data_IF_597226695674
#
_entry.id   IF_597226695674
#
_cell.length_a   1.000
_cell.length_b   1.000
_cell.length_c   1.000
_cell.angle_alpha   90.00
_cell.angle_beta   90.00
_cell.angle_gamma   90.00
#
_symmetry.space_group_name_H-M   'P 1'
#
loop_
_entity.id
_entity.type
_entity.pdbx_description
1 polymer ?
#
# COMPACT_ATOMS: atom_id res chain seq x y z
N UNK A 1 5.00 -2.44 13.20
CA UNK A 1 5.15 -1.88 11.48
C UNK A 1 5.08 -2.58 10.63
N UNK A 2 4.53 -2.61 9.19
CA UNK A 2 5.06 -3.16 8.05
C UNK A 2 6.32 -2.67 7.46
N UNK A 3 7.27 -3.83 6.86
CA UNK A 3 7.96 -3.15 5.86
C UNK A 3 6.94 -2.10 4.62
N UNK A 4 7.93 -1.48 3.82
CA UNK A 4 7.08 -0.04 3.20
C UNK A 4 7.02 -0.81 2.32
N UNK A 5 7.29 -1.83 1.15
CA UNK A 5 7.89 -2.73 0.21
C UNK A 5 5.93 -3.32 0.21
N UNK A 6 5.29 -3.92 1.66
CA UNK A 6 4.07 -4.51 1.54
C UNK A 6 3.18 -3.91 1.90
N UNK A 7 3.32 -2.42 1.30
CA UNK A 7 2.01 -1.10 1.13
C UNK A 7 1.75 -1.16 -0.56
N UNK A 8 2.89 -1.48 -1.08
CA UNK A 8 2.67 -1.53 -2.47
C UNK A 8 1.54 -2.58 -3.51
N UNK A 9 1.60 -2.64 -4.48
CA UNK A 9 0.53 -3.31 -5.50
C UNK A 9 1.15 -4.82 -5.01
N UNK A 10 0.19 -5.60 -4.65
CA UNK A 10 0.79 -7.15 -4.80
C UNK A 10 0.04 -8.07 -5.87
N UNK A 11 0.44 -8.94 -6.49
CA UNK A 11 -0.14 -9.65 -7.75
C UNK A 11 0.12 -11.31 -7.30
N UNK A 12 -1.13 -12.03 -7.29
CA UNK A 12 -1.61 -13.84 -7.12
C UNK A 12 -2.56 -14.23 -8.22
N UNK A 13 -2.36 -15.44 -8.17
CA UNK A 13 -3.17 -16.30 -8.71
C UNK A 13 -2.77 -17.40 -8.39
N UNK A 14 -4.01 -18.64 -8.11
CA UNK A 14 -3.82 -19.76 -8.26
C UNK A 14 -3.74 -20.28 -10.04
N UNK A 15 -2.58 -21.03 -10.37
CA UNK A 15 -3.02 -21.33 -11.77
C UNK A 15 -1.61 -20.25 -12.52
N UNK A 16 -0.67 -19.71 -11.71
CA UNK A 16 0.81 -19.51 -12.33
C UNK A 16 1.43 -20.82 -12.61
N UNK A 17 1.12 -21.46 -13.33
CA UNK A 17 2.02 -22.79 -13.18
C UNK A 17 3.05 -23.18 -13.77
N UNK A 18 4.53 -22.27 -13.54
CA UNK A 18 5.74 -22.42 -13.85
C UNK A 18 6.03 -20.55 -13.75
N UNK A 19 7.59 -21.19 -13.57
CA UNK A 19 8.43 -19.43 -13.73
C UNK A 19 8.29 -18.79 -14.95
N UNK A 20 8.30 -19.51 -15.86
CA UNK A 20 8.04 -18.70 -17.39
C UNK A 20 6.43 -18.58 -17.66
N UNK A 21 5.55 -18.36 -17.30
CA UNK A 21 4.63 -18.21 -16.64
C UNK A 21 3.94 -17.04 -15.56
N UNK A 22 5.11 -17.53 -14.64
CA UNK A 22 5.54 -15.95 -13.64
C UNK A 22 6.26 -14.85 -14.15
N UNK A 23 7.13 -15.11 -14.93
CA UNK A 23 7.72 -14.00 -15.37
C UNK A 23 7.42 -13.09 -16.71
N UNK A 24 6.10 -13.62 -16.95
CA UNK A 24 5.43 -13.40 -18.07
C UNK A 24 4.27 -12.32 -17.56
N UNK A 25 3.41 -12.69 -16.52
CA UNK A 25 2.63 -11.93 -15.94
C UNK A 25 3.57 -10.47 -15.56
N UNK A 26 4.54 -10.89 -14.52
CA UNK A 26 5.53 -9.48 -14.04
C UNK A 26 5.58 -8.78 -16.02
N UNK A 27 6.57 -9.33 -16.58
CA UNK A 27 6.69 -8.80 -17.71
C UNK A 27 5.52 -7.75 -18.59
N UNK A 28 4.20 -8.30 -18.36
CA UNK A 28 3.32 -7.40 -18.99
C UNK A 28 2.73 -6.62 -18.72
N UNK A 29 2.41 -6.96 -16.69
CA UNK A 29 2.70 -5.55 -15.84
C UNK A 29 3.29 -4.01 -16.00
N UNK A 30 4.86 -4.73 -16.26
CA UNK A 30 5.83 -3.53 -16.36
C UNK A 30 5.23 -3.16 -18.09
N UNK A 31 5.43 -3.96 -18.71
CA UNK A 31 4.77 -2.96 -20.40
C UNK A 31 3.77 -2.28 -20.25
N UNK A 32 2.58 -2.19 -19.14
CA UNK A 32 1.50 -1.59 -19.28
C UNK A 32 1.44 -1.13 -18.38
N UNK A 33 3.08 -0.52 -17.63
CA UNK A 33 3.34 0.66 -17.28
C UNK A 33 2.46 0.13 -15.43
N UNK A 34 1.96 -0.13 -15.24
CA UNK A 34 1.24 -1.11 -14.14
C UNK A 34 2.35 -1.14 -12.80
N UNK A 35 2.03 -0.11 -11.44
CA UNK A 35 3.30 -0.50 -10.58
C UNK A 35 3.02 -2.11 -9.61
N UNK A 36 4.20 -2.65 -9.41
CA UNK A 36 4.33 -3.68 -8.75
C UNK A 36 5.40 -4.19 -7.91
N UNK A 37 4.89 -4.16 -7.00
CA UNK A 37 6.36 -4.54 -6.02
C UNK A 37 6.56 -5.83 -5.45
N UNK A 38 5.10 -6.73 -5.29
CA UNK A 38 5.33 -8.11 -5.32
C UNK A 38 4.65 -9.02 -5.74
N UNK A 39 5.33 -10.01 -6.51
CA UNK A 39 4.98 -11.24 -6.99
C UNK A 39 4.72 -12.36 -6.34
N UNK A 40 3.30 -13.29 -6.41
CA UNK A 40 3.09 -14.23 -5.44
C UNK A 40 2.84 -15.17 -6.25
N UNK A 41 3.45 -16.59 -6.01
CA UNK A 41 2.73 -17.74 -6.52
C UNK A 41 2.12 -18.80 -5.37
N UNK A 42 0.67 -18.78 -5.48
CA UNK A 42 0.28 -20.12 -5.09
C UNK A 42 0.93 -21.47 -5.05
N UNK A 43 0.01 -22.25 -4.66
CA UNK A 43 0.77 -23.92 -4.26
C UNK A 43 1.06 -24.35 -5.78
N UNK A 44 1.00 -23.87 -7.01
CA UNK A 44 1.46 -24.03 -8.17
C UNK A 44 3.22 -24.40 -8.57
N UNK A 45 3.55 -23.84 -7.35
CA UNK A 45 4.95 -23.71 -6.91
C UNK A 45 5.68 -25.14 -6.69
N UNK A 46 4.72 -25.79 -5.57
CA UNK A 46 5.37 -26.93 -4.47
C UNK A 46 5.25 -27.92 -5.34
N UNK A 47 6.17 -28.87 -5.04
CA UNK A 47 6.26 -30.67 -5.70
C UNK A 47 5.50 -31.05 -4.79
N UNK A 48 4.40 -31.78 -5.73
CA UNK A 48 3.05 -32.51 -5.22
C UNK A 48 2.48 -31.82 -4.12
N UNK A 49 2.45 -30.39 -4.37
CA UNK A 49 1.90 -29.19 -3.05
C UNK A 49 2.44 -29.39 -1.67
N UNK A 50 3.80 -30.04 -1.84
CA UNK A 50 3.87 -30.20 -0.46
C UNK A 50 4.91 -28.90 -0.26
N UNK A 51 4.77 -28.66 0.67
CA UNK A 51 5.54 -27.15 1.65
C UNK A 51 6.67 -27.03 1.87
N UNK A 52 7.66 -26.20 1.68
CA UNK A 52 8.82 -26.52 1.94
C UNK A 52 10.01 -27.07 0.46
N UNK A 53 9.34 -27.55 -0.67
CA UNK A 53 9.65 -28.08 -1.50
C UNK A 53 9.01 -27.41 -2.98
N UNK A 54 9.81 -27.53 -3.87
CA UNK A 54 9.48 -26.46 -5.31
C UNK A 54 9.30 -27.94 -6.59
N UNK A 55 8.60 -27.43 -7.83
CA UNK A 55 8.45 -28.42 -8.71
C UNK A 55 9.84 -28.65 -9.65
N UNK A 56 10.46 -29.46 -9.43
CA UNK A 56 11.62 -29.61 -10.42
C UNK A 56 11.75 -29.73 -11.64
N UNK A 57 10.54 -29.84 -12.70
CA UNK A 57 10.19 -29.45 -13.58
C UNK A 57 9.81 -28.05 -14.28
N UNK A 58 8.82 -27.93 -13.18
CA UNK A 58 8.34 -26.05 -13.67
C UNK A 58 8.61 -24.94 -12.99
N UNK A 59 9.14 -25.03 -12.03
CA UNK A 59 9.91 -24.42 -11.05
C UNK A 59 10.93 -24.60 -10.82
N UNK A 60 12.00 -25.14 -11.57
CA UNK A 60 13.38 -25.95 -11.46
C UNK A 60 14.69 -24.46 -11.05
N UNK A 61 14.12 -23.68 -11.90
CA UNK A 61 14.88 -22.28 -11.62
C UNK A 61 13.68 -21.39 -11.05
N UNK A 62 13.38 -21.66 -10.25
CA UNK A 62 12.55 -20.89 -9.59
C UNK A 62 13.65 -19.53 -8.15
N UNK A 63 14.61 -20.67 -7.86
CA UNK A 63 15.52 -19.29 -7.34
C UNK A 63 16.48 -18.09 -8.06
N UNK A 64 16.53 -18.51 -9.26
CA UNK A 64 17.36 -17.57 -10.51
C UNK A 64 15.86 -16.28 -10.26
N UNK A 65 14.44 -16.95 -10.99
CA UNK A 65 13.12 -15.80 -10.76
C UNK A 65 13.28 -15.22 -10.19
N UNK A 66 13.46 -15.19 -8.90
CA UNK A 66 13.23 -14.33 -7.43
C UNK A 66 14.33 -13.63 -7.82
N UNK A 67 15.47 -14.02 -7.67
CA UNK A 67 16.69 -12.98 -7.88
C UNK A 67 16.82 -11.93 -8.73
N UNK A 68 15.77 -12.53 -10.02
CA UNK A 68 15.40 -11.35 -11.16
C UNK A 68 14.65 -10.80 -10.55
N UNK A 69 13.84 -10.81 -10.19
CA UNK A 69 12.63 -9.74 -9.57
C UNK A 69 13.29 -9.24 -8.60
N UNK A 70 14.65 -9.49 -7.26
CA UNK A 70 15.05 -8.62 -6.43
C UNK A 70 15.78 -7.86 -7.54
N UNK A 71 16.62 -7.95 -8.35
CA UNK A 71 17.37 -7.03 -9.43
C UNK A 71 16.86 -5.73 -10.06
N UNK A 72 15.22 -5.90 -10.44
CA UNK A 72 13.97 -5.41 -10.60
C UNK A 72 13.86 -4.19 -9.20
N UNK A 73 13.80 -3.95 -7.89
CA UNK A 73 13.55 -4.26 -7.10
C UNK A 73 12.35 -4.18 -6.37
N UNK A 74 11.81 -5.38 -6.83
CA UNK A 74 11.03 -6.26 -6.37
C UNK A 74 10.66 -7.06 -5.04
N UNK A 75 9.88 -8.05 -4.92
CA UNK A 75 9.85 -9.23 -3.48
C UNK A 75 8.91 -9.92 -4.13
N UNK A 76 9.40 -11.37 -3.66
CA UNK A 76 8.43 -12.17 -3.72
C UNK A 76 8.03 -13.04 -2.66
N UNK A 77 6.62 -13.43 -2.76
CA UNK A 77 6.27 -14.30 -1.83
C UNK A 77 5.39 -15.31 -2.38
N UNK A 78 5.42 -16.49 -1.27
CA UNK A 78 4.35 -17.61 -1.60
C UNK A 78 3.63 -18.00 -0.84
N UNK A 79 2.72 -19.04 -1.09
CA UNK A 79 1.60 -19.71 -0.23
C UNK A 79 2.54 -20.89 0.61
N UNK A 80 2.13 -21.03 1.90
CA UNK A 80 2.91 -21.70 3.10
C UNK A 80 1.79 -22.04 4.26
N UNK A 81 1.31 -23.64 3.76
CA UNK A 81 0.24 -23.98 4.41
C UNK A 81 1.43 -24.82 5.38
N UNK A 82 0.32 -24.71 6.71
CA UNK A 82 0.91 -25.47 8.20
C UNK A 82 0.65 -26.74 8.10
N UNK A 83 0.28 -27.72 6.92
CA UNK A 83 0.11 -28.69 6.89
C UNK A 83 1.25 -29.53 6.19
N UNK A 84 1.90 -30.69 7.11
CA UNK A 84 2.94 -31.14 6.42
C UNK A 84 2.29 -32.61 5.74
N UNK A 85 2.31 -32.89 4.44
CA UNK A 85 2.74 -34.64 3.99
C UNK A 85 2.83 -35.63 4.86
N UNK A 86 2.49 -36.66 4.93
CA UNK A 86 2.81 -37.89 5.88
C UNK A 86 3.07 -38.83 4.79
N UNK A 87 2.85 -38.66 3.66
CA UNK A 87 2.75 -40.12 2.72
C UNK A 87 4.17 -40.17 1.93
N UNK A 88 5.11 -39.46 2.46
CA UNK A 88 6.19 -39.25 1.45
C UNK A 88 7.08 -40.70 1.78
N UNK A 89 8.18 -41.39 1.26
CA UNK A 89 9.00 -42.13 1.70
C UNK A 89 9.65 -41.85 2.76
N UNK A 90 10.04 -42.85 3.54
CA UNK A 90 11.10 -41.94 4.84
C UNK A 90 12.33 -41.76 4.31
N UNK A 91 12.91 -40.36 5.06
CA UNK A 91 13.96 -40.16 4.68
C UNK A 91 13.79 -39.02 3.35
N UNK A 92 12.92 -38.90 2.46
CA UNK A 92 12.56 -38.28 1.48
C UNK A 92 12.01 -36.89 1.45
N UNK A 93 11.30 -36.75 3.04
CA UNK A 93 10.80 -35.28 2.86
C UNK A 93 11.15 -34.80 4.22
N UNK A 94 12.26 -33.85 4.41
CA UNK A 94 12.91 -33.47 5.65
C UNK A 94 11.41 -32.86 6.87
N UNK A 95 10.93 -31.54 6.65
CA UNK A 95 9.93 -31.10 6.73
C UNK A 95 9.03 -32.24 7.68
N UNK A 96 8.31 -33.58 7.14
CA UNK A 96 7.57 -34.78 7.94
C UNK A 96 8.58 -35.55 8.76
N UNK A 97 9.69 -35.79 8.12
CA UNK A 97 10.76 -37.09 8.73
C UNK A 97 11.33 -36.33 10.31
N UNK A 98 11.84 -35.20 10.01
CA UNK A 98 12.51 -34.22 11.07
C UNK A 98 11.50 -34.03 13.06
N UNK A 99 10.11 -33.10 11.44
CA UNK A 99 8.76 -32.92 12.82
C UNK A 99 8.15 -34.00 13.66
N UNK A 100 8.71 -35.46 13.24
CA UNK A 100 7.84 -36.92 13.56
C UNK A 100 9.40 -37.08 14.65
N UNK A 101 10.62 -36.66 14.53
CA UNK A 101 11.47 -37.19 15.07
C UNK A 101 11.57 -36.23 16.30
N UNK A 102 10.89 -35.01 16.53
CA UNK A 102 11.08 -34.04 17.26
C UNK A 102 9.82 -33.91 18.19
N UNK A 103 8.93 -34.84 17.81
CA UNK A 103 7.73 -34.70 18.20
C UNK A 103 6.18 -33.44 18.28
N UNK A 104 6.81 -33.28 17.11
CA UNK A 104 6.02 -31.09 16.57
C UNK A 104 4.73 -31.45 16.34
N UNK A 105 4.00 -32.96 15.73
CA UNK A 105 3.06 -33.04 15.59
C UNK A 105 1.93 -33.07 16.54
N UNK A 106 0.60 -32.53 16.08
CA UNK A 106 -0.60 -32.66 16.89
C UNK A 106 -0.92 -34.79 17.41
N UNK A 107 -1.46 -34.51 18.39
CA UNK A 107 -1.32 -36.13 18.37
C UNK A 107 -3.23 -36.02 18.67
N UNK A 108 -3.49 -37.41 18.89
CA UNK A 108 -4.90 -38.11 18.75
C UNK A 108 -4.77 -38.10 20.42
N UNK A 109 -6.42 -38.54 20.83
CA UNK A 109 -6.72 -39.14 21.79
C UNK A 109 -5.78 -40.98 22.34
N UNK A 110 -5.13 -41.17 20.90
CA UNK A 110 -4.31 -42.83 21.59
C UNK A 110 -2.67 -42.20 21.56
N UNK A 111 -2.22 -41.03 21.37
CA UNK A 111 -0.90 -40.58 21.69
C UNK A 111 -0.46 -40.39 20.17
N UNK A 112 -0.60 -41.03 19.14
CA UNK A 112 -0.33 -40.98 17.82
C UNK A 112 -0.49 -39.51 17.07
N UNK A 113 0.43 -39.55 16.05
CA UNK A 113 0.09 -38.08 15.43
C UNK A 113 -1.15 -38.11 14.36
N UNK A 114 -2.02 -36.74 15.14
CA UNK A 114 -2.86 -36.62 13.82
C UNK A 114 -3.17 -36.61 12.28
N UNK A 115 -3.64 -37.50 11.65
CA UNK A 115 -3.63 -37.15 10.31
C UNK A 115 -4.72 -36.95 9.82
N UNK A 116 -4.96 -35.10 9.00
CA UNK A 116 -5.80 -34.92 8.11
C UNK A 116 -5.78 -35.09 6.78
N UNK A 117 -6.19 -34.27 5.82
CA UNK A 117 -6.40 -34.39 4.63
C UNK A 117 -6.21 -33.30 4.39
N UNK A 118 -5.27 -32.26 3.51
CA UNK A 118 -5.23 -31.14 2.58
C UNK A 118 -4.77 -31.61 1.20
N UNK A 119 -4.00 -30.36 0.84
CA UNK A 119 -3.83 -30.12 -0.85
C UNK A 119 -2.93 -31.66 -1.00
N UNK A 120 -1.59 -31.69 -0.31
CA UNK A 120 -0.42 -32.41 -0.81
C UNK A 120 -1.23 -34.38 -0.12
N UNK A 121 -2.54 -33.90 0.24
CA UNK A 121 -3.46 -35.90 0.84
C UNK A 121 -3.29 -35.61 2.45
N UNK A 122 -3.10 -36.83 3.14
CA UNK A 122 -2.82 -37.27 4.05
C UNK A 122 -1.94 -36.05 4.64
N UNK A 123 -2.16 -35.86 5.51
CA UNK A 123 -0.96 -34.95 6.19
C UNK A 123 -1.20 -34.61 7.87
N UNK A 124 -0.22 -34.09 8.29
CA UNK A 124 0.30 -33.91 9.78
C UNK A 124 0.50 -32.41 10.13
N UNK A 125 -0.18 -32.29 11.09
CA UNK A 125 -0.75 -31.12 11.51
C UNK A 125 0.51 -30.81 12.65
N UNK A 126 1.43 -29.67 12.86
CA UNK A 126 2.33 -29.11 13.45
C UNK A 126 1.44 -28.72 15.10
N UNK A 127 2.02 -28.77 16.26
CA UNK A 127 1.65 -27.83 17.36
C UNK A 127 2.47 -26.97 17.83
N UNK A 128 1.66 -25.97 17.15
CA UNK A 128 2.88 -24.64 17.47
C UNK A 128 2.25 -23.92 19.22
N UNK A 129 1.45 -24.56 20.05
CA UNK A 129 1.64 -24.46 21.25
C UNK A 129 3.04 -25.33 21.65
N UNK A 130 3.81 -26.00 21.03
CA UNK A 130 5.02 -26.65 21.57
C UNK A 130 6.24 -25.91 21.41
N UNK A 131 6.86 -25.40 22.24
CA UNK A 131 8.23 -24.59 21.72
C UNK A 131 8.96 -25.31 20.83
N UNK A 132 9.39 -26.91 20.69
CA UNK A 132 10.24 -27.31 19.97
C UNK A 132 9.77 -26.96 18.40
N UNK A 133 8.33 -26.85 18.42
CA UNK A 133 7.52 -26.77 17.04
C UNK A 133 8.24 -25.52 16.54
N UNK A 134 8.30 -24.30 16.94
CA UNK A 134 9.34 -23.21 16.97
C UNK A 134 10.22 -23.22 16.23
N UNK A 135 11.27 -24.20 16.91
CA UNK A 135 12.67 -24.40 16.36
C UNK A 135 12.65 -24.85 15.23
N UNK A 136 11.54 -26.23 15.00
CA UNK A 136 11.93 -26.92 13.64
C UNK A 136 11.03 -26.19 12.80
N UNK A 137 10.08 -25.18 12.47
CA UNK A 137 9.62 -24.55 11.76
C UNK A 137 10.82 -23.57 11.08
N UNK A 138 10.87 -22.90 11.89
CA UNK A 138 12.19 -21.95 12.03
C UNK A 138 13.39 -22.64 10.96
N UNK A 139 13.72 -23.59 11.60
CA UNK A 139 14.38 -24.56 10.46
C UNK A 139 14.17 -24.84 9.51
N UNK A 140 13.04 -25.19 8.98
CA UNK A 140 12.48 -25.54 7.59
C UNK A 140 12.34 -24.36 7.05
N UNK A 141 12.22 -23.12 7.66
CA UNK A 141 11.71 -21.86 6.78
C UNK A 141 13.36 -21.03 6.38
N UNK A 142 14.51 -22.02 7.50
CA UNK A 142 15.33 -20.96 7.23
C UNK A 142 16.41 -22.02 5.96
N UNK A 143 16.16 -23.38 5.97
CA UNK A 143 16.94 -24.06 5.37
C UNK A 143 16.13 -23.77 3.35
N UNK A 144 14.64 -23.76 3.50
CA UNK A 144 14.11 -23.36 2.69
C UNK A 144 14.51 -22.11 1.97
N UNK A 145 14.78 -20.96 2.21
CA UNK A 145 14.81 -19.45 1.93
C UNK A 145 16.86 -19.41 1.47
N UNK A 146 17.62 -20.55 2.31
CA UNK A 146 18.69 -20.28 1.69
C UNK A 146 18.76 -21.01 0.28
N UNK A 147 17.86 -21.76 -0.12
CA UNK A 147 17.58 -21.80 -1.63
C UNK A 147 16.88 -21.21 -2.49
N UNK A 148 15.69 -20.38 -1.71
CA UNK A 148 15.00 -19.29 -2.52
C UNK A 148 14.48 -18.05 -1.82
N UNK A 149 15.48 -17.40 -2.26
CA UNK A 149 15.43 -15.92 -1.02
C UNK A 149 13.88 -14.87 -1.04
N UNK A 150 12.70 -15.71 -0.46
CA UNK A 150 12.12 -15.14 -0.07
C UNK A 150 11.48 -14.00 0.71
N UNK A 151 10.92 -12.88 0.18
CA UNK A 151 10.76 -11.45 1.38
C UNK A 151 9.27 -11.88 2.24
N UNK A 152 9.11 -12.98 2.18
CA UNK A 152 7.92 -12.88 2.59
C UNK A 152 6.46 -14.35 2.65
N UNK A 153 6.35 -14.81 3.62
CA UNK A 153 5.34 -16.05 3.86
C UNK A 153 3.98 -15.90 3.99
N UNK A 154 2.64 -16.23 2.34
CA UNK A 154 1.59 -16.14 3.12
C UNK A 154 1.05 -17.66 4.18
N UNK A 155 0.84 -17.36 5.00
CA UNK A 155 0.19 -18.65 5.83
C UNK A 155 -0.74 -18.44 5.57
N UNK A 156 -1.56 -20.12 4.81
CA UNK A 156 -2.99 -20.30 4.88
C UNK A 156 -3.57 -21.19 5.29
N UNK A 157 -4.09 -21.21 6.07
CA UNK A 157 -4.98 -22.26 7.16
C UNK A 157 -4.67 -21.99 8.36
N UNK A 158 -5.12 -21.40 9.32
CA UNK A 158 -5.24 -20.87 10.60
C UNK A 158 -6.74 -21.20 10.89
N UNK A 159 -7.37 -21.22 10.51
CA UNK A 159 -8.97 -21.63 10.18
C UNK A 159 -9.68 -22.32 8.86
N UNK A 160 -10.24 -23.30 8.89
CA UNK A 160 -11.52 -23.44 7.80
C UNK A 160 -12.03 -21.99 6.91
N UNK A 161 -11.48 -21.95 5.76
CA UNK A 161 -11.89 -20.71 4.78
C UNK A 161 -12.54 -19.69 5.36
N UNK A 162 -11.45 -18.68 5.33
CA UNK A 162 -12.29 -17.21 5.52
C UNK A 162 -10.42 -16.53 4.62
N UNK A 163 -10.33 -15.68 3.87
CA UNK A 163 -11.12 -14.23 3.40
C UNK A 163 -10.84 -14.52 1.70
N UNK A 164 -11.74 -13.96 1.23
CA UNK A 164 -12.15 -13.41 0.25
C UNK A 164 -11.52 -12.18 0.22
N UNK A 165 -10.80 -12.07 -0.32
CA UNK A 165 -9.87 -10.35 -0.24
C UNK A 165 -10.55 -10.00 -1.64
N UNK A 166 -11.69 -8.62 -0.77
CA UNK A 166 -12.43 -8.07 -1.73
C UNK A 166 -10.88 -6.87 -2.31
N UNK A 167 -11.43 -6.34 -3.87
CA UNK A 167 -10.49 -5.56 -4.20
C UNK A 167 -10.83 -4.27 -3.75
N UNK A 168 -10.43 -3.23 -3.11
CA UNK A 168 -10.45 -2.26 -3.70
C UNK A 168 -9.49 -1.71 -3.43
N UNK A 169 -8.72 -0.67 -4.67
CA UNK A 169 -7.34 -0.04 -4.57
C UNK A 169 -6.87 0.39 -3.39
N UNK A 170 -7.88 0.93 -2.72
CA UNK A 170 -7.07 1.83 -1.41
C UNK A 170 -7.49 1.10 -0.38
N UNK A 171 -7.35 -0.31 0.45
CA UNK A 171 -6.83 -0.66 1.45
C UNK A 171 -5.65 -0.83 2.32
N UNK A 172 -5.59 -0.06 3.16
CA UNK A 172 -4.44 -1.02 4.14
C UNK A 172 -3.16 -1.85 3.24
N UNK A 173 -3.91 -3.01 3.03
CA UNK A 173 -2.92 -4.24 2.57
C UNK A 173 -3.58 -4.11 0.97
N UNK A 174 -3.43 -4.57 -0.17
CA UNK A 174 -3.61 -4.03 -1.52
C UNK A 174 -3.14 -5.72 -2.26
N UNK A 175 -3.75 -6.65 -2.54
CA UNK A 175 -3.56 -7.76 -3.17
C UNK A 175 -4.41 -7.96 -4.37
N UNK A 176 -4.16 -8.00 -5.44
CA UNK A 176 -5.54 -8.74 -6.65
C UNK A 176 -5.21 -10.08 -6.07
N UNK A 177 -5.57 -10.70 -5.59
CA UNK A 177 -5.93 -12.59 -5.69
C UNK A 177 -6.90 -12.70 -6.69
N UNK A 178 -6.72 -13.94 -7.39
CA UNK A 178 -7.34 -14.73 -8.26
C UNK A 178 -7.45 -15.76 -7.93
N UNK A 179 -8.73 -16.36 -7.28
CA UNK A 179 -9.32 -17.80 -6.97
C UNK A 179 -9.92 -18.58 -8.16
N UNK A 180 -9.43 -19.60 -8.17
CA UNK A 180 -9.67 -20.98 -8.62
C UNK A 180 -9.33 -21.35 -9.99
N UNK A 181 -8.67 -22.36 -10.25
CA UNK A 181 -8.35 -23.21 -11.00
C UNK A 181 -8.79 -23.02 -12.83
N UNK A 182 -10.19 -22.32 -12.57
CA UNK A 182 -11.13 -21.88 -13.97
C UNK A 182 -11.42 -20.17 -14.10
N UNK A 183 -11.10 -19.46 -12.82
CA UNK A 183 -11.33 -17.84 -13.66
C UNK A 183 -10.94 -17.28 -14.47
N UNK A 184 -11.55 -16.67 -15.41
CA UNK A 184 -10.91 -15.90 -16.04
C UNK A 184 -9.54 -15.21 -15.75
N UNK A 185 -8.43 -14.74 -16.53
CA UNK A 185 -7.56 -13.57 -15.94
C UNK A 185 -8.33 -12.21 -15.86
N UNK A 186 -7.67 -11.94 -14.71
CA UNK A 186 -8.12 -10.69 -14.17
C UNK A 186 -7.18 -9.49 -13.87
N UNK A 187 -5.74 -10.17 -13.66
CA UNK A 187 -5.17 -9.44 -14.16
C UNK A 187 -4.61 -7.71 -14.45
N UNK A 188 -4.79 -6.30 -14.06
CA UNK A 188 -4.42 -5.64 -14.70
C UNK A 188 -4.53 -4.83 -16.90
N UNK A 189 -3.57 -5.63 -16.82
CA UNK A 189 -2.73 -5.65 -18.52
C UNK A 189 -4.12 -6.69 -19.56
N UNK A 190 -5.38 -7.39 -18.86
CA UNK A 190 -5.99 -8.31 -19.66
C UNK A 190 -7.15 -7.28 -20.02
N UNK A 191 -7.35 -6.42 -19.14
CA UNK A 191 -8.68 -5.57 -19.63
C UNK A 191 -8.84 -4.65 -20.66
N UNK A 192 -9.68 -4.01 -21.08
CA UNK A 192 -9.55 -3.02 -22.25
C UNK A 192 -8.73 -1.86 -21.51
N UNK A 193 -8.54 -1.01 -22.74
CA UNK A 193 -7.45 0.52 -22.42
C UNK A 193 -8.14 1.48 -21.53
N UNK A 194 -9.44 1.40 -21.71
CA UNK A 194 -10.28 2.36 -20.53
C UNK A 194 -9.78 1.78 -19.18
N UNK A 195 -10.58 0.51 -18.95
CA UNK A 195 -10.33 0.36 -17.40
C UNK A 195 -8.72 0.25 -17.06
N UNK A 196 -8.14 -0.07 -17.73
CA UNK A 196 -6.52 -0.20 -17.39
C UNK A 196 -6.40 1.37 -17.23
N UNK A 197 -6.30 2.02 -18.01
CA UNK A 197 -6.43 3.65 -17.48
C UNK A 197 -6.69 3.82 -16.14
N UNK A 198 -8.15 3.96 -15.94
CA UNK A 198 -8.95 3.92 -14.81
C UNK A 198 -8.00 3.05 -13.25
N UNK A 199 -7.39 1.81 -13.73
CA UNK A 199 -6.60 1.17 -12.82
C UNK A 199 -5.21 1.43 -12.15
N UNK A 200 -4.85 2.08 -13.57
CA UNK A 200 -3.28 2.19 -13.09
C UNK A 200 -3.27 3.97 -12.42
N UNK A 201 -4.40 4.64 -12.74
CA UNK A 201 -4.94 6.01 -12.16
C UNK A 201 -4.69 5.53 -10.22
N UNK A 202 -5.86 4.63 -10.14
CA UNK A 202 -5.93 4.85 -8.92
C UNK A 202 -4.68 3.83 -8.27
N UNK A 203 -4.10 2.74 -8.97
CA UNK A 203 -2.57 2.73 -8.24
C UNK A 203 -1.84 3.84 -7.81
N UNK A 204 -1.37 4.41 -9.30
CA UNK A 204 -0.17 5.50 -9.32
C UNK A 204 -1.01 6.48 -7.92
N UNK A 205 -2.06 6.97 -7.82
CA UNK A 205 -2.58 7.66 -6.36
C UNK A 205 -2.12 7.01 -5.10
N UNK A 206 -2.24 5.55 -5.43
CA UNK A 206 -1.79 5.15 -4.02
C UNK A 206 -0.26 5.38 -3.47
N UNK A 207 0.39 5.04 -4.87
CA UNK A 207 1.60 4.92 -4.94
C UNK A 207 2.11 6.42 -4.48
N UNK A 208 1.42 7.35 -5.02
CA UNK A 208 1.59 8.42 -4.74
C UNK A 208 1.72 8.99 -2.78
N UNK A 209 0.46 7.86 -2.44
CA UNK A 209 -0.12 8.43 -0.80
C UNK A 209 1.21 7.47 -0.02
N UNK A 210 1.74 6.74 -0.54
CA UNK A 210 2.76 5.60 0.69
C UNK A 210 3.42 6.09 1.17
N UNK A 211 4.12 7.24 1.64
CA UNK A 211 4.29 8.15 2.52
C UNK A 211 3.75 8.47 3.96
N UNK A 212 2.27 8.95 3.13
CA UNK A 212 0.93 9.10 4.34
C UNK A 212 0.56 8.07 4.68
N UNK A 213 0.52 6.80 4.27
CA UNK A 213 -0.06 5.86 4.66
C UNK A 213 0.63 4.98 5.45
N UNK A 214 2.42 5.16 5.17
CA UNK A 214 2.93 4.81 6.01
C UNK A 214 3.75 5.49 7.66
N UNK A 215 2.65 6.78 7.21
CA UNK A 215 3.25 7.53 8.38
C UNK A 215 1.78 7.31 9.80
N UNK A 216 0.66 6.52 8.79
CA UNK A 216 -0.77 6.24 9.62
C UNK A 216 -0.34 4.93 10.19
N UNK A 217 0.85 3.92 9.70
CA UNK A 217 1.16 2.80 10.02
C UNK A 217 2.27 2.93 11.58
N UNK A 218 3.22 3.73 11.41
CA UNK A 218 3.51 4.41 12.56
C UNK A 218 2.87 4.65 13.71
N UNK A 219 1.75 5.35 13.29
CA UNK A 219 0.52 6.09 14.37
C UNK A 219 0.03 4.86 14.92
N UNK A 220 -0.79 3.69 13.84
CA UNK A 220 -1.14 2.56 14.65
C UNK A 220 0.01 1.75 15.09
N UNK A 221 0.89 1.44 15.03
CA UNK A 221 2.07 0.84 15.66
C UNK A 221 2.47 1.86 17.08
N UNK A 222 2.33 3.10 17.44
CA UNK A 222 3.51 3.59 18.52
C UNK A 222 1.85 4.29 19.46
N UNK A 223 0.90 4.53 18.92
CA UNK A 223 -0.53 4.97 19.84
C UNK A 223 -1.61 3.97 19.38
N UNK A 224 -1.87 2.86 19.09
CA UNK A 224 -2.65 1.84 18.86
C UNK A 224 -4.08 2.99 17.97
N UNK A 225 -3.57 4.43 16.88
CA UNK A 225 -4.93 4.51 15.95
C UNK A 225 -4.86 3.73 14.86
N UNK A 226 -6.14 3.78 14.09
CA UNK A 226 -6.73 3.28 13.29
C UNK A 226 -6.33 3.70 11.78
N UNK A 227 -5.53 2.60 10.73
CA UNK A 227 -5.14 2.98 9.55
C UNK A 227 -6.47 3.59 8.62
N UNK A 228 -7.45 2.13 8.14
CA UNK A 228 -8.50 2.61 7.55
C UNK A 228 -9.60 2.77 9.04
N UNK A 229 -10.58 4.00 9.05
CA UNK A 229 -11.37 4.52 9.87
C UNK A 229 -12.58 4.79 9.43
N UNK A 230 -13.70 3.84 10.07
CA UNK A 230 -14.92 4.23 9.64
C UNK A 230 -15.41 5.32 10.19
N UNK A 231 -15.68 6.34 10.08
CA UNK A 231 -16.30 7.55 9.71
C UNK A 231 -16.89 8.22 11.12
N UNK A 232 -17.42 6.83 12.00
CA UNK A 232 -18.20 6.94 13.33
C UNK A 232 -16.93 7.29 14.47
N UNK A 233 -15.86 6.80 14.09
CA UNK A 233 -14.55 6.85 15.15
C UNK A 233 -14.10 8.47 14.92
N UNK A 234 -13.99 9.08 13.69
CA UNK A 234 -13.62 10.55 13.79
C UNK A 234 -14.59 11.52 14.22
N UNK A 235 -16.11 10.76 13.92
CA UNK A 235 -17.43 11.88 14.03
C UNK A 235 -17.87 11.17 15.05
N UNK A 236 -17.98 10.81 16.25
CA UNK A 236 -18.51 10.46 17.03
C UNK A 236 -20.03 10.87 17.40
N UNK A 237 -20.37 12.18 17.42
CA UNK A 237 -20.79 13.18 17.85
C UNK A 237 -21.88 13.36 16.58
N UNK A 238 -21.91 12.50 15.28
CA UNK A 238 -22.56 12.73 13.97
C UNK A 238 -23.06 11.42 14.30
N UNK A 239 -24.99 11.39 14.14
CA UNK A 239 -25.71 10.29 14.14
C UNK A 239 -25.99 9.42 12.79
N UNK A 240 -25.18 10.22 11.81
CA UNK A 240 -25.44 9.56 10.43
C UNK A 240 -23.84 8.65 10.22
N UNK A 241 -23.08 8.95 10.74
CA UNK A 241 -21.87 8.57 10.38
C UNK A 241 -21.66 7.06 11.44
N UNK A 242 -22.78 6.62 12.19
CA UNK A 242 -22.73 5.64 12.63
C UNK A 242 -23.10 4.51 12.09
N UNK A 243 -23.96 4.59 11.17
CA UNK A 243 -24.14 3.71 10.35
C UNK A 243 -23.83 3.35 9.10
N UNK A 244 -22.64 4.59 8.61
CA UNK A 244 -21.68 4.69 7.36
C UNK A 244 -20.79 3.36 7.09
N UNK A 245 -21.04 2.55 6.57
CA UNK A 245 -19.71 1.27 5.76
C UNK A 245 -19.67 0.85 4.50
N UNK A 246 -20.22 1.70 3.85
CA UNK A 246 -19.58 2.21 2.15
C UNK A 246 -18.91 3.50 2.33
N UNK A 247 -18.05 3.85 3.07
CA UNK A 247 -16.86 4.89 2.57
C UNK A 247 -16.49 4.52 4.10
N UNK A 248 -15.20 5.49 3.78
CA UNK A 248 -14.01 5.01 5.10
C UNK A 248 -12.76 5.98 4.98
N UNK A 249 -11.90 6.11 6.00
CA UNK A 249 -11.27 7.41 5.65
C UNK A 249 -9.99 6.70 5.72
N UNK A 250 -8.59 7.35 5.23
CA UNK A 250 -7.25 6.75 5.65
C UNK A 250 -7.05 8.36 6.60
N UNK A 251 -6.94 7.50 8.17
CA UNK A 251 -6.35 8.37 8.98
C UNK A 251 -7.98 9.03 9.12
N UNK A 252 -7.56 10.61 10.04
CA UNK A 252 -8.31 11.37 10.33
C UNK A 252 -9.04 12.44 9.13
N UNK A 253 -8.30 12.24 8.18
CA UNK A 253 -7.62 13.43 6.93
C UNK A 253 -8.23 13.24 5.48
N UNK A 254 -8.50 11.78 5.28
CA UNK A 254 -8.40 11.69 3.45
C UNK A 254 -9.67 10.33 3.65
N UNK A 255 -11.11 10.84 3.32
CA UNK A 255 -12.08 10.40 3.09
C UNK A 255 -12.12 9.52 1.33
N UNK A 256 -12.26 8.54 1.31
CA UNK A 256 -12.64 7.43 0.11
C UNK A 256 -14.19 7.20 0.08
N UNK A 257 -14.96 7.63 -1.01
CA UNK A 257 -16.01 6.74 -1.28
C UNK A 257 -15.90 6.47 -2.60
N UNK A 258 -16.30 4.70 -2.83
CA UNK A 258 -15.75 4.21 -3.74
C UNK A 258 -17.58 3.77 -4.32
N UNK A 259 -17.85 3.58 -5.86
CA UNK A 259 -19.05 3.36 -6.48
C UNK A 259 -19.02 1.45 -6.59
N UNK A 260 -20.02 1.13 -5.41
CA UNK A 260 -20.29 -0.09 -5.58
C UNK A 260 -21.76 -0.80 -6.19
N UNK A 261 -22.12 0.03 -6.69
CA UNK A 261 -23.27 -0.67 -8.02
C UNK A 261 -22.84 -0.44 -8.98
N UNK A 262 -23.46 -1.73 -9.89
CA UNK A 262 -22.96 -1.76 -11.32
C UNK A 262 -23.74 -0.75 -12.36
N UNK A 263 -22.77 0.30 -13.12
CA UNK A 263 -23.41 0.97 -14.04
C UNK A 263 -23.86 1.81 -13.64
N UNK A 264 -23.66 2.57 -11.69
CA UNK A 264 -23.59 3.85 -11.71
C UNK A 264 -22.35 4.59 -11.93
N UNK A 265 -23.15 6.38 -12.62
CA UNK A 265 -21.73 7.13 -12.94
C UNK A 265 -22.15 8.11 -11.57
N UNK A 266 -22.13 7.74 -10.66
CA UNK A 266 -22.81 8.88 -9.83
C UNK A 266 -22.94 8.09 -8.38
N UNK A 267 -22.53 8.66 -7.32
CA UNK A 267 -22.75 8.21 -6.00
C UNK A 267 -23.05 9.01 -4.73
N UNK A 268 -24.59 8.94 -3.95
CA UNK A 268 -24.58 9.71 -3.16
C UNK A 268 -23.34 9.62 -1.60
N UNK A 269 -22.81 10.45 -1.61
CA UNK A 269 -21.57 10.06 -0.24
C UNK A 269 -21.98 11.35 0.94
N UNK A 270 -22.11 10.57 2.04
CA UNK A 270 -21.73 11.79 3.33
C UNK A 270 -20.47 12.11 3.60
N UNK A 271 -20.77 13.85 3.26
CA UNK A 271 -19.49 14.37 3.88
C UNK A 271 -19.60 15.23 5.21
N UNK A 272 -18.92 14.55 5.87
CA UNK A 272 -18.64 15.28 7.42
C UNK A 272 -19.38 16.45 7.48
N UNK A 273 -19.17 17.68 8.78
CA UNK A 273 -19.24 18.87 8.54
C UNK A 273 -18.22 19.58 8.39
N UNK A 274 -17.87 20.35 7.64
CA UNK A 274 -16.39 20.94 7.52
C UNK A 274 -16.16 21.10 6.10
N UNK A 275 -15.23 21.91 5.23
CA UNK A 275 -14.53 21.34 3.87
C UNK A 275 -14.23 20.57 3.51
N UNK A 276 -14.40 19.87 2.89
CA UNK A 276 -13.46 18.59 1.82
C UNK A 276 -13.28 19.40 0.49
N UNK A 277 -11.58 18.88 0.10
CA UNK A 277 -11.17 18.85 -1.03
C UNK A 277 -10.57 18.15 -2.49
N UNK A 278 -11.33 17.71 -3.06
CA UNK A 278 -11.44 16.62 -4.08
C UNK A 278 -9.78 16.49 -4.05
N UNK A 279 -9.45 15.43 -4.22
CA UNK A 279 -8.08 14.37 -4.83
C UNK A 279 -8.27 13.62 -5.85
N UNK A 280 -7.56 14.10 -6.75
CA UNK A 280 -7.01 13.59 -7.96
C UNK A 280 -5.58 13.08 -8.29
N UNK A 281 -5.47 11.94 -9.17
CA UNK A 281 -4.11 11.85 -9.33
C UNK A 281 -4.04 13.09 -10.48
N UNK A 282 -2.90 13.38 -10.60
CA UNK A 282 -2.33 14.71 -10.96
C UNK A 282 -1.27 15.12 -11.20
N UNK A 283 0.01 13.68 -10.86
CA UNK A 283 1.35 13.55 -10.91
C UNK A 283 2.03 14.07 -12.24
N UNK A 284 1.28 14.26 -13.59
CA UNK A 284 1.53 15.17 -14.70
C UNK A 284 1.66 16.35 -14.64
N UNK A 285 1.10 16.81 -13.45
CA UNK A 285 1.38 18.27 -14.01
C UNK A 285 2.59 19.11 -12.86
N UNK A 286 3.01 18.13 -12.20
CA UNK A 286 3.71 18.84 -10.66
C UNK A 286 5.20 17.84 -11.26
N UNK A 287 5.21 17.00 -12.21
CA UNK A 287 6.30 15.89 -12.39
C UNK A 287 7.18 15.61 -13.87
N UNK A 288 5.61 16.15 -14.88
CA UNK A 288 6.77 15.96 -15.79
C UNK A 288 6.12 14.66 -16.56
N UNK A 289 5.72 13.55 -15.93
CA UNK A 289 5.21 12.30 -16.72
C UNK A 289 3.93 12.58 -17.16
N UNK A 290 4.31 12.08 -18.70
CA UNK A 290 3.43 12.26 -19.51
C UNK A 290 1.93 11.10 -19.85
N UNK A 291 1.48 10.78 -18.96
CA UNK A 291 -0.02 9.97 -19.87
C UNK A 291 -1.37 10.28 -19.24
N UNK A 292 -1.86 11.17 -19.09
CA UNK A 292 -3.17 12.10 -19.64
C UNK A 292 -4.28 11.08 -18.82
N UNK A 293 -3.96 10.85 -17.62
CA UNK A 293 -4.88 10.24 -16.34
C UNK A 293 -6.19 10.16 -15.62
N UNK A 294 -6.18 11.64 -15.42
CA UNK A 294 -7.28 12.09 -15.15
C UNK A 294 -7.97 13.45 -15.42
N UNK A 295 -9.40 13.81 -15.68
CA UNK A 295 -9.32 14.82 -16.70
C UNK A 295 -10.17 16.11 -15.32
N UNK A 296 -10.09 15.40 -13.80
CA UNK A 296 -10.83 16.70 -13.25
C UNK A 296 -9.66 16.95 -12.15
N UNK A 297 -9.60 18.13 -11.91
CA UNK A 297 -8.89 19.19 -11.41
C UNK A 297 -8.85 18.79 -9.75
N UNK A 298 -7.69 18.65 -8.87
CA UNK A 298 -7.79 18.30 -7.71
C UNK A 298 -7.79 19.34 -6.82
N UNK A 299 -8.46 19.69 -5.78
CA UNK A 299 -8.95 21.35 -5.07
C UNK A 299 -10.22 21.76 -5.18
N UNK A 300 -11.16 20.97 -5.82
CA UNK A 300 -12.55 21.02 -5.69
C UNK A 300 -12.96 21.40 -4.37
N UNK A 301 -14.00 22.53 -3.71
CA UNK A 301 -14.12 22.69 -2.36
C UNK A 301 -15.39 22.17 -2.66
N UNK A 302 -15.40 21.47 -1.24
CA UNK A 302 -17.29 20.72 -0.63
C UNK A 302 -17.41 20.84 0.46
N UNK A 303 -18.54 22.46 0.74
CA UNK A 303 -18.67 22.94 2.16
C UNK A 303 -19.86 21.55 2.80
N UNK A 304 -19.58 21.24 3.45
CA UNK A 304 -20.42 20.37 4.31
C UNK A 304 -20.90 20.73 5.22
N UNK A 305 -21.76 20.66 5.92
CA UNK A 305 -23.12 20.63 7.38
C UNK A 305 -23.17 19.51 7.71
N UNK A 306 -22.42 18.14 7.18
CA UNK A 306 -22.87 17.28 7.53
C UNK A 306 -23.72 16.21 6.42
N UNK A 307 -23.97 16.50 5.10
CA UNK A 307 -25.08 15.76 4.44
C UNK A 307 -24.70 14.91 3.42
N UNK A 308 -25.36 14.52 2.86
CA UNK A 308 -25.37 13.53 1.11
C UNK A 308 -25.05 14.52 0.25
N UNK A 309 -23.55 13.81 -0.69
CA UNK A 309 -23.84 15.11 -1.74
C UNK A 309 -23.99 14.10 -3.08
N UNK A 310 -24.26 14.40 -3.97
CA UNK A 310 -24.31 13.65 -5.31
C UNK A 310 -22.97 14.42 -5.72
N UNK A 311 -22.14 12.91 -6.19
CA UNK A 311 -21.10 12.93 -6.60
C UNK A 311 -20.56 12.40 -8.15
N UNK A 312 -20.00 13.35 -8.78
CA UNK A 312 -19.52 12.68 -9.87
C UNK A 312 -18.76 11.22 -10.28
N UNK A 313 -19.19 9.79 -10.55
CA UNK A 313 -17.94 9.00 -10.10
C UNK A 313 -18.26 8.26 -11.98
N UNK A 314 -17.32 8.67 -12.93
CA UNK A 314 -17.57 8.00 -13.93
C UNK A 314 -16.49 6.53 -13.99
N UNK A 315 -16.42 5.93 -14.94
CA UNK A 315 -15.44 4.69 -14.80
C UNK A 315 -14.29 4.66 -14.56
N UNK A 316 -13.30 6.05 -14.87
CA UNK A 316 -12.62 6.54 -14.19
C UNK A 316 -12.19 6.80 -12.87
N UNK A 317 -13.04 7.43 -11.88
CA UNK A 317 -13.29 8.00 -11.02
C UNK A 317 -13.70 7.49 -9.59
N UNK A 318 -12.57 7.46 -9.15
CA UNK A 318 -13.00 7.18 -7.57
C UNK A 318 -12.74 8.33 -6.62
N UNK A 319 -13.81 8.34 -6.09
CA UNK A 319 -14.41 10.17 -5.40
C UNK A 319 -13.36 10.01 -4.01
N UNK A 320 -12.20 10.85 -3.77
CA UNK A 320 -11.60 10.55 -2.87
C UNK A 320 -11.34 12.17 -2.26
N UNK A 321 -11.47 12.56 -0.83
CA UNK A 321 -11.19 14.12 -0.68
C UNK A 321 -10.17 14.12 0.54
N UNK A 322 -9.78 15.13 0.53
CA UNK A 322 -9.24 15.49 1.92
C UNK A 322 -9.26 16.77 2.92
N UNK A 323 -9.72 16.36 3.81
CA UNK A 323 -10.11 17.02 4.97
C UNK A 323 -9.86 18.79 4.98
N UNK A 324 -9.97 19.59 5.36
CA UNK A 324 -9.13 20.79 5.52
C UNK A 324 -8.77 20.89 6.79
N UNK A 325 -7.78 21.60 7.18
CA UNK A 325 -6.54 21.52 8.41
C UNK A 325 -5.86 20.32 8.36
N UNK A 326 -5.63 19.97 7.22
CA UNK A 326 -4.56 18.77 7.07
C UNK A 326 -3.43 18.94 5.87
N UNK A 327 -2.48 18.39 5.97
CA UNK A 327 -1.66 17.94 5.32
C UNK A 327 -1.00 16.66 5.31
N UNK A 328 -1.17 16.44 3.80
CA UNK A 328 -0.99 15.22 3.12
C UNK A 328 0.90 14.71 2.36
N UNK A 329 1.25 14.11 3.56
CA UNK A 329 3.06 14.04 2.15
C UNK A 329 2.68 13.21 1.09
N UNK A 330 3.16 13.39 0.00
CA UNK A 330 2.85 12.60 -1.31
C UNK A 330 4.17 12.44 -1.85
N UNK A 331 4.59 11.26 -2.45
CA UNK A 331 5.52 11.00 -3.47
C UNK A 331 5.60 11.04 -4.63
N UNK A 332 6.17 11.10 -5.31
CA UNK A 332 6.51 10.95 -6.88
C UNK A 332 6.61 9.57 -7.47
N UNK A 333 5.19 8.68 -7.69
CA UNK A 333 4.89 7.69 -7.68
C UNK A 333 6.26 6.67 -8.91
N UNK A 334 5.98 5.45 -8.54
CA UNK A 334 7.23 4.52 -9.46
C UNK A 334 6.48 3.62 -9.74
N UNK A 335 6.99 2.45 -10.34
CA UNK A 335 7.00 0.90 -10.74
C UNK A 335 6.99 0.48 -9.44
N UNK A 336 7.92 0.72 -8.77
CA UNK A 336 8.03 -0.23 -7.21
C UNK A 336 8.42 1.06 -6.14
N UNK A 337 8.10 0.26 -5.11
CA UNK A 337 8.77 1.31 -4.01
C UNK A 337 10.18 1.18 -3.74
N UNK A 338 10.86 0.50 -4.57
CA UNK A 338 12.58 0.37 -4.46
C UNK A 338 12.49 1.93 -5.27
N UNK A 339 12.08 2.07 -6.45
CA UNK A 339 12.01 3.01 -7.42
C UNK A 339 11.60 4.05 -6.56
N UNK A 340 9.76 4.29 -6.09
CA UNK A 340 8.96 5.42 -5.58
C UNK A 340 10.21 6.17 -4.41
N UNK A 341 10.62 5.37 -3.33
CA UNK A 341 11.24 6.24 -2.27
C UNK A 341 12.37 6.99 -2.54
N UNK A 342 12.89 6.89 -3.31
CA UNK A 342 14.61 8.02 -3.93
C UNK A 342 13.69 9.21 -4.98
N UNK A 343 12.59 8.96 -5.07
CA UNK A 343 12.04 9.96 -6.34
C UNK A 343 11.71 11.50 -4.79
N UNK A 344 10.97 12.60 -6.06
CA UNK A 344 10.72 14.00 -5.05
C UNK A 344 9.64 13.60 -4.22
N UNK A 345 9.47 14.34 -2.66
CA UNK A 345 8.26 15.14 -2.36
C UNK A 345 7.23 15.55 -3.03
N UNK A 346 6.15 15.41 -2.72
CA UNK A 346 4.74 17.07 -2.50
C UNK A 346 4.31 17.12 -1.49
N UNK A 347 3.73 17.81 -0.55
CA UNK A 347 2.93 18.24 -0.09
C UNK A 347 1.33 18.73 -0.57
N UNK A 348 0.52 18.39 -0.09
CA UNK A 348 -0.84 18.64 -0.53
C UNK A 348 -1.06 19.12 1.18
N UNK A 349 -1.65 20.80 1.11
CA UNK A 349 -2.24 21.22 1.77
C UNK A 349 -3.35 22.19 1.98
N UNK A 350 -3.93 21.04 2.42
CA UNK A 350 -5.58 21.30 2.74
C UNK A 350 -5.85 22.48 3.89
N UNK A 351 -6.09 23.84 3.14
CA UNK A 351 -6.25 24.68 4.28
C UNK A 351 -7.95 24.86 5.09
N UNK A 352 -7.82 25.18 6.26
CA UNK A 352 -8.54 25.55 6.80
C UNK A 352 -9.33 26.86 6.60
N UNK A 353 -10.62 27.49 6.78
CA UNK A 353 -11.48 28.04 6.61
C UNK A 353 -10.38 29.46 7.70
N UNK A 354 -9.71 29.06 8.19
CA UNK A 354 -8.54 30.36 9.18
C UNK A 354 -7.26 30.43 8.45
N UNK A 355 -7.00 29.43 7.58
CA UNK A 355 -5.71 29.45 6.94
C UNK A 355 -4.48 28.66 7.47
N UNK A 356 -5.18 27.42 8.24
CA UNK A 356 -4.40 26.28 8.99
C UNK A 356 -4.36 25.03 8.56
N UNK A 357 -3.19 24.74 8.39
CA UNK A 357 -2.97 23.12 8.60
C UNK A 357 -1.92 22.43 8.84
N UNK A 358 -2.13 21.32 9.25
CA UNK A 358 -1.10 20.42 9.73
C UNK A 358 -0.94 19.10 9.27
N UNK A 359 0.17 18.73 9.40
CA UNK A 359 0.55 17.17 8.88
C UNK A 359 1.30 16.74 9.13
N UNK A 360 2.32 15.44 9.06
CA UNK A 360 3.37 15.05 9.80
C UNK A 360 4.09 14.09 8.55
N UNK A 361 5.53 13.38 8.62
CA UNK A 361 6.11 12.46 8.17
C UNK A 361 7.12 11.50 9.14
N UNK A 362 6.64 10.20 8.93
CA UNK A 362 7.30 9.28 9.60
C UNK A 362 7.91 8.50 8.69
N UNK A 363 10.00 8.26 8.53
CA UNK A 363 10.39 8.05 7.38
C UNK A 363 11.44 7.07 7.94
N UNK A 364 11.88 6.26 7.89
CA UNK A 364 12.97 5.49 8.20
C UNK A 364 13.38 4.23 7.16
N UNK A 365 14.48 3.46 6.71
CA UNK A 365 14.62 2.97 5.89
C UNK A 365 13.65 1.96 5.01
N UNK A 366 12.87 1.82 5.86
CA UNK A 366 11.55 1.14 4.98
C UNK A 366 11.43 -0.64 5.71
N UNK A 367 12.38 -0.84 6.27
CA UNK A 367 12.73 -2.71 6.19
C UNK A 367 13.20 -3.03 7.49
N UNK A 368 14.47 -1.92 8.25
CA UNK A 368 14.80 -2.88 9.53
C UNK A 368 13.44 -2.90 10.69
N UNK A 369 14.42 -3.83 11.13
CA UNK A 369 13.95 -4.43 12.31
C UNK A 369 13.89 -3.15 13.31
N UNK A 370 12.83 -3.03 14.34
CA UNK A 370 13.12 -1.99 15.96
C UNK A 370 13.88 -0.90 15.28
N UNK A 371 13.49 -0.03 14.01
CA UNK A 371 13.91 1.20 13.68
C UNK A 371 13.15 2.42 15.09
N UNK A 372 12.03 2.15 14.97
CA UNK A 372 11.38 2.86 16.06
C UNK A 372 12.09 3.09 17.68
N UNK A 373 12.24 1.82 18.01
CA UNK A 373 12.44 1.37 19.46
C UNK A 373 14.15 1.59 19.41
N UNK A 374 14.85 1.89 18.21
CA UNK A 374 16.52 1.89 18.39
C UNK A 374 16.34 3.41 18.17
N UNK A 375 15.47 4.30 17.83
CA UNK A 375 15.07 5.92 17.34
C UNK A 375 16.08 5.86 16.09
N UNK A 376 15.97 5.19 15.31
CA UNK A 376 16.61 5.13 13.68
C UNK A 376 15.69 5.58 12.61
N UNK A 377 15.24 6.99 12.74
CA UNK A 377 13.95 6.94 11.78
C UNK A 377 14.10 8.74 11.86
N UNK A 378 13.71 9.48 10.69
CA UNK A 378 13.15 10.79 10.58
C UNK A 378 11.66 11.11 10.96
N UNK A 379 11.34 11.79 11.86
CA UNK A 379 10.31 12.64 11.88
C UNK A 379 9.87 14.17 11.83
N UNK A 380 8.93 14.67 11.07
CA UNK A 380 9.01 16.16 10.26
C UNK A 380 7.57 16.37 11.01
N UNK A 381 7.20 17.36 11.39
CA UNK A 381 6.02 17.92 11.02
C UNK A 381 5.53 18.98 10.36
N UNK A 382 4.63 19.40 9.58
CA UNK A 382 4.57 20.32 8.54
C UNK A 382 3.45 21.02 9.62
N UNK A 383 3.24 22.65 9.39
CA UNK A 383 2.35 23.79 10.01
C UNK A 383 2.26 24.46 8.66
N UNK A 384 0.96 25.02 8.41
CA UNK A 384 0.44 25.99 7.64
C UNK A 384 -0.11 27.04 7.90
N UNK A 385 0.02 28.29 7.96
CA UNK A 385 -0.28 29.27 8.77
C UNK A 385 0.19 30.85 8.04
N UNK A 386 -1.05 31.65 8.53
CA UNK A 386 -0.39 32.60 7.53
C UNK A 386 0.36 33.56 6.16
N UNK A 387 -0.57 32.30 5.63
CA UNK A 387 -0.16 32.35 4.17
C UNK A 387 1.68 31.53 3.88
N UNK A 388 1.83 31.15 4.86
CA UNK A 388 2.94 30.09 4.79
C UNK A 388 2.80 28.50 4.85
N UNK A 389 4.34 27.73 4.75
CA UNK A 389 3.80 26.44 5.15
C UNK A 389 5.41 26.39 5.46
N UNK A 390 5.31 25.52 6.71
CA UNK A 390 7.03 25.02 7.41
C UNK A 390 7.39 23.66 7.19
N UNK A 391 8.30 23.24 7.44
CA UNK A 391 8.94 22.15 8.07
C UNK A 391 9.62 22.38 9.35
N UNK A 392 9.47 21.30 10.48
CA UNK A 392 9.87 21.27 11.85
C UNK A 392 10.22 19.77 11.72
N UNK A 393 11.48 19.66 11.79
CA UNK A 393 12.13 17.56 12.31
C UNK A 393 12.02 17.89 13.31
N UNK A 394 11.61 17.21 13.85
CA UNK A 394 11.47 16.96 15.48
C UNK A 394 12.51 16.06 15.57
N UNK A 395 13.06 15.10 14.50
CA UNK A 395 13.59 13.46 14.80
C UNK A 395 14.84 13.16 13.36
N UNK A 396 15.84 12.96 13.25
CA UNK A 396 16.66 12.80 12.46
C UNK A 396 17.51 11.59 12.09
N UNK A 397 17.47 10.99 11.52
CA UNK A 397 18.52 10.01 11.19
C UNK A 397 19.11 10.12 9.24
N UNK A 398 19.57 8.94 8.75
CA UNK A 398 20.21 9.61 7.42
C UNK A 398 19.16 8.92 6.16
N UNK A 399 17.86 8.32 6.97
CA UNK A 399 16.74 7.87 6.03
C UNK A 399 16.43 9.18 5.01
N UNK A 400 16.27 10.45 5.19
CA UNK A 400 15.91 11.58 4.55
C UNK A 400 17.16 12.05 3.64
N UNK A 401 17.89 11.89 4.00
CA UNK A 401 19.34 12.01 3.34
C UNK A 401 19.42 12.06 1.80
N UNK A 402 19.64 13.15 1.10
CA UNK A 402 19.14 13.53 -0.25
C UNK A 402 18.16 13.67 -0.70
N UNK A 403 16.73 13.40 -0.23
CA UNK A 403 15.61 13.43 -0.39
C UNK A 403 14.90 14.62 -0.56
N UNK A 404 14.47 15.64 -1.23
CA UNK A 404 13.48 16.57 -1.56
C UNK A 404 12.13 16.88 -1.46
N UNK A 405 12.00 18.19 -0.98
CA UNK A 405 10.23 18.64 -1.31
C UNK A 405 10.64 19.28 -3.04
N UNK A 406 9.97 18.55 -3.92
CA UNK A 406 9.77 18.74 -5.40
C UNK A 406 8.73 19.79 -5.51
N UNK A 407 7.93 19.63 -4.80
CA UNK A 407 6.39 20.45 -5.10
C UNK A 407 5.75 20.99 -4.27
N UNK A 408 4.39 21.73 -3.88
CA UNK A 408 3.46 22.18 -3.24
C UNK A 408 2.22 22.16 -4.02
N UNK A 409 0.89 21.64 -3.29
CA UNK A 409 -0.01 22.36 -3.81
C UNK A 409 -0.78 22.63 -2.70
N UNK A 410 -1.45 23.71 -2.36
CA UNK A 410 -2.01 24.71 -1.42
C UNK A 410 -3.69 24.65 -1.80
N UNK A 411 -4.75 23.88 -1.20
CA UNK A 411 -6.00 24.04 -1.70
C UNK A 411 -6.33 25.15 -0.45
N UNK A 412 -7.80 25.88 -1.22
CA UNK A 412 -8.16 27.28 -0.57
C UNK A 412 -7.48 28.23 -0.46
N UNK A 413 -6.20 28.78 -1.12
CA UNK A 413 -5.97 29.76 -0.79
C UNK A 413 -7.20 30.94 -2.00
N UNK A 414 -7.02 32.15 -0.86
CA UNK A 414 -8.52 33.05 -1.28
C UNK A 414 -8.15 33.89 -2.37
N UNK A 415 -6.93 34.27 -2.87
CA UNK A 415 -6.67 34.94 -4.01
C UNK A 415 -5.44 34.46 -4.67
N UNK A 416 -5.35 34.97 -5.95
CA UNK A 416 -4.21 34.42 -6.33
C UNK A 416 -3.07 35.01 -6.06
N UNK A 417 -1.67 35.13 -5.79
CA UNK A 417 -1.02 35.00 -5.11
C UNK A 417 0.43 35.96 -5.87
N UNK A 418 0.38 37.27 -5.65
CA UNK A 418 1.74 38.16 -6.52
C UNK A 418 3.20 37.44 -6.30
N UNK A 419 3.36 36.90 -5.59
CA UNK A 419 4.99 36.33 -5.53
C UNK A 419 4.48 34.91 -4.47
N UNK A 420 5.81 34.05 -4.67
CA UNK A 420 6.28 32.80 -3.90
C UNK A 420 7.60 32.82 -3.58
N UNK A 421 8.20 32.50 -2.56
CA UNK A 421 9.03 32.46 -1.86
C UNK A 421 9.21 31.20 -1.15
N UNK A 422 11.08 30.33 -1.60
CA UNK A 422 10.75 29.57 -1.09
C UNK A 422 12.73 29.62 -0.25
N UNK A 423 12.50 29.31 1.34
CA UNK A 423 13.51 29.85 1.98
C UNK A 423 14.27 31.38 1.80
N UNK A 424 13.54 32.36 1.57
CA UNK A 424 13.65 34.14 1.37
C UNK A 424 13.96 33.66 -0.45
N UNK A 425 13.90 32.84 -1.27
CA UNK A 425 13.86 32.79 -2.30
C UNK A 425 12.98 33.14 -3.49
N UNK A 426 12.99 33.71 -4.17
CA UNK A 426 11.53 33.69 -5.25
C UNK A 426 11.39 32.48 -6.01
N UNK A 427 10.27 31.72 -5.95
CA UNK A 427 10.03 31.16 -6.96
C UNK A 427 9.08 31.46 -7.91
N UNK A 428 9.56 31.07 -9.21
CA UNK A 428 8.80 31.78 -10.31
C UNK A 428 7.85 30.59 -10.98
N UNK A 429 8.45 28.95 -10.89
CA UNK A 429 7.30 27.97 -11.27
C UNK A 429 5.84 27.32 -10.53
N UNK A 430 5.09 28.70 -10.81
CA UNK A 430 4.12 28.26 -9.58
C UNK A 430 2.64 28.90 -10.69
N UNK A 431 1.69 28.35 -10.00
CA UNK A 431 0.16 28.78 -10.92
C UNK A 431 -0.63 28.64 -9.94
N UNK A 432 -2.01 29.63 -10.39
CA UNK A 432 -2.93 29.26 -9.59
C UNK A 432 -4.38 29.36 -10.49
N UNK A 433 -4.69 28.42 -9.66
CA UNK A 433 -6.29 28.34 -10.64
C UNK A 433 -7.63 28.91 -9.40
N UNK A 434 -8.12 30.02 -10.32
CA UNK A 434 -8.34 30.52 -9.81
C UNK A 434 -10.41 29.80 -9.62
N UNK A 435 -10.65 29.08 -9.65
CA UNK A 435 -11.72 28.60 -10.02
C UNK A 435 -11.99 27.24 -8.65
N UNK A 436 -10.84 26.71 -8.72
CA UNK A 436 -10.89 25.68 -7.57
C UNK A 436 -10.13 26.39 -6.36
N UNK A 437 -9.23 27.49 -6.36
CA UNK A 437 -8.45 27.70 -5.60
C UNK A 437 -7.38 27.50 -4.94
N UNK A 438 -6.67 26.78 -6.17
CA UNK A 438 -5.67 25.77 -5.80
C UNK A 438 -3.88 26.65 -6.33
N UNK A 439 -3.11 26.78 -5.10
CA UNK A 439 -2.11 27.48 -5.99
C UNK A 439 -1.00 26.23 -5.90
N UNK A 440 -0.50 25.86 -6.89
CA UNK A 440 0.29 24.99 -7.25
C UNK A 440 1.93 25.72 -7.77
N UNK A 441 2.75 24.90 -6.74
CA UNK A 441 4.66 25.47 -6.57
C UNK A 441 5.31 24.16 -7.04
N UNK A 442 5.98 24.43 -7.99
CA UNK A 442 6.70 23.17 -8.87
C UNK A 442 8.25 23.69 -8.90
N UNK A 443 8.95 22.85 -9.20
CA UNK A 443 10.36 22.60 -9.28
C UNK A 443 11.35 23.05 -8.29
N UNK A 444 10.68 22.86 -6.81
CA UNK A 444 11.15 23.37 -5.50
C UNK A 444 12.17 22.08 -5.38
N UNK A 445 13.19 22.41 -4.37
CA UNK A 445 14.35 21.70 -4.41
C UNK A 445 14.81 21.42 -2.67
N UNK A 446 13.81 22.02 -1.79
CA UNK A 446 14.10 21.89 -0.03
C UNK A 446 14.28 20.64 0.03
N UNK A 447 15.57 20.78 0.69
CA UNK A 447 15.71 18.92 1.71
C UNK A 447 15.04 18.64 2.73
N UNK A 448 14.27 17.22 2.94
CA UNK A 448 13.61 17.26 3.45
C UNK A 448 13.58 17.03 4.64
N UNK A 449 15.03 16.70 5.06
CA UNK A 449 16.25 17.15 6.38
C UNK A 449 16.28 18.12 6.68
N UNK A 450 15.82 18.76 6.22
CA UNK A 450 15.91 20.71 6.58
C UNK A 450 14.88 21.06 6.93
N UNK A 451 14.88 22.09 8.38
CA UNK A 451 13.91 23.16 7.96
C UNK A 451 13.74 23.90 7.02
N UNK A 452 12.78 24.25 6.50
CA UNK A 452 12.45 25.02 4.83
C UNK A 452 10.81 25.78 5.26
N UNK A 453 10.81 26.51 4.40
CA UNK A 453 9.49 27.44 4.80
C UNK A 453 9.28 27.87 3.35
N UNK A 454 8.14 27.61 2.88
CA UNK A 454 7.40 28.36 1.42
C UNK A 454 5.98 29.68 1.96
N UNK A 455 6.61 30.09 1.46
CA UNK A 455 5.44 31.79 1.81
C UNK A 455 4.65 32.52 0.67
N UNK A 456 3.83 32.45 0.40
CA UNK A 456 2.97 33.01 -0.20
C UNK A 456 2.36 34.35 -0.04
N UNK A 457 2.05 35.37 -0.56
CA UNK A 457 1.92 36.64 -0.89
C UNK A 457 0.35 37.01 -1.51
N UNK A 458 -0.36 37.39 -0.99
CA UNK A 458 -1.87 37.71 -1.61
C UNK A 458 -1.75 39.45 -2.42
#
# INVERSE_FOLDING_TARGET
MPPYWSLGFHLCRWGYRSTNATREVVQRMHNANFPLDVQWNDLDYADKRRVFTFDPQRFVDLPDMVKEFHQKGMKYILILDPGISSTSPPATYPPFDEGQRRGVFIRNSTGQTLIGKVWPGPTAFPDFTNPETQSWWEDCIREFHSRVPLDGLWIVSLQCFLFTMVADLLVSFHCVYVTVHQSHPQEPYVFGQEAQTAMCSAVMLRYSLLPFLYTLFYHAHTSADTVATPLFLQFPSDPNCQTIDRQFLWGSSLLVSPVLEQGAVELAAYLPPGTWYSLHNETETIFSVVTQIDKNPSGQPFYSKGQYLLLPAPLDTINVHVREGHIIPQQEPGLTTSASRSNPFLLTVALSAGGWAWGDLFWDDGDSLDTFQRGDYSYVIFIAGQSQVMSDPLRQNRALDGLVLGGLRVFGVPSPPRYVWANGKKVWDFSYQTDTKVLTVTSLALPMSEVFEVLWTL
#
